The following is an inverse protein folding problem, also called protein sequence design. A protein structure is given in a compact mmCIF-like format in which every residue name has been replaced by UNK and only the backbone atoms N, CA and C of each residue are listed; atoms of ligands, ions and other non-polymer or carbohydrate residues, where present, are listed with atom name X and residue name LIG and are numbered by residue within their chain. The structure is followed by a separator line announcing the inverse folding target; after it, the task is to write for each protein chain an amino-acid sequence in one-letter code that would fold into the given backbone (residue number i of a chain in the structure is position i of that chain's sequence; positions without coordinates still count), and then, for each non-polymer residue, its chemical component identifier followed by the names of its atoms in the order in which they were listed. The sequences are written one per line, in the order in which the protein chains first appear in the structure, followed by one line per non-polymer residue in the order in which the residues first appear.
data_IF_448105030751
#
_entry.id   IF_448105030751
#
_cell.length_a   1.000
_cell.length_b   1.000
_cell.length_c   1.000
_cell.angle_alpha   90.00
_cell.angle_beta   90.00
_cell.angle_gamma   90.00
#
_symmetry.space_group_name_H-M   'P 1'
#
loop_
_entity.id
_entity.type
_entity.pdbx_description
1 polymer ?
#
# COMPACT_ATOMS: atom_id res chain seq x y z
N UNK A 1 -14.57 3.18 18.17
CA UNK A 1 -14.31 3.88 17.04
C UNK A 1 -12.90 3.69 16.99
N UNK A 2 -12.10 2.92 15.87
CA UNK A 2 -10.49 2.99 16.14
C UNK A 2 -10.65 4.26 15.19
N UNK A 3 -9.77 5.35 15.29
CA UNK A 3 -9.48 5.90 14.68
C UNK A 3 -7.77 5.73 14.26
N UNK A 4 -7.72 4.79 13.18
CA UNK A 4 -6.21 5.02 12.86
C UNK A 4 -5.65 6.10 12.18
N UNK A 5 -4.72 5.81 13.30
CA UNK A 5 -3.64 7.64 13.19
C UNK A 5 -2.99 7.24 11.89
N UNK A 6 -3.34 8.23 11.13
CA UNK A 6 -2.63 8.32 9.68
C UNK A 6 -1.29 9.15 10.09
N UNK A 7 -0.37 8.63 9.86
CA UNK A 7 1.05 9.58 10.14
C UNK A 7 0.98 10.77 8.69
N UNK A 8 0.78 11.70 9.41
CA UNK A 8 0.58 13.00 8.75
C UNK A 8 1.89 13.82 9.39
N UNK A 9 2.83 13.40 7.89
CA UNK A 9 4.39 13.59 8.07
C UNK A 9 4.04 15.51 7.92
N UNK A 10 4.02 16.12 9.38
CA UNK A 10 3.74 17.61 9.56
C UNK A 10 5.42 17.72 9.55
N UNK A 11 6.07 18.43 8.93
CA UNK A 11 7.58 18.98 9.01
C UNK A 11 7.64 19.78 10.37
N UNK A 12 8.81 19.18 11.16
CA UNK A 12 9.12 20.38 11.88
C UNK A 12 9.98 21.45 11.32
N UNK A 13 8.90 22.68 12.22
CA UNK A 13 9.27 24.51 12.07
C UNK A 13 11.13 24.09 12.53
N UNK A 14 11.93 24.19 11.30
CA UNK A 14 13.15 24.96 11.56
C UNK A 14 13.62 25.81 10.78
N UNK A 15 13.74 27.17 10.67
CA UNK A 15 14.01 28.35 9.30
C UNK A 15 12.65 28.18 8.12
N UNK A 16 12.08 29.34 7.98
CA UNK A 16 11.41 29.65 6.34
C UNK A 16 12.52 29.68 5.58
N UNK A 17 12.89 27.90 5.19
CA UNK A 17 12.98 27.61 3.54
C UNK A 17 11.67 28.08 2.76
N UNK A 18 11.92 28.65 1.81
CA UNK A 18 10.45 29.53 1.09
C UNK A 18 10.69 27.86 0.63
N UNK A 19 9.41 27.57 0.79
CA UNK A 19 8.86 26.03 0.01
C UNK A 19 8.39 25.95 -1.81
N UNK A 20 9.26 25.60 -2.10
CA UNK A 20 9.83 25.57 -3.85
C UNK A 20 8.30 25.59 -4.67
N UNK A 21 7.20 24.80 -3.68
CA UNK A 21 6.30 24.43 -4.91
C UNK A 21 6.31 23.44 -5.87
N UNK A 22 8.22 22.83 -5.86
CA UNK A 22 8.00 22.02 -6.78
C UNK A 22 7.42 20.41 -7.09
N UNK A 23 6.90 20.04 -5.73
CA UNK A 23 6.34 19.35 -5.73
C UNK A 23 4.89 19.60 -5.30
N UNK A 24 4.56 20.45 -4.91
CA UNK A 24 2.65 21.00 -5.23
C UNK A 24 1.98 20.02 -6.09
N UNK A 25 1.24 19.85 -5.29
CA UNK A 25 -0.12 19.20 -6.31
C UNK A 25 -1.52 19.51 -5.71
N UNK A 26 -2.93 19.34 -6.62
CA UNK A 26 -3.90 20.16 -6.85
C UNK A 26 -4.17 19.05 -5.27
N UNK A 27 -3.94 17.78 -4.99
CA UNK A 27 -4.45 16.99 -3.93
C UNK A 27 -3.30 15.98 -3.58
N UNK A 28 -3.40 15.53 -2.51
CA UNK A 28 -3.25 15.10 -1.36
C UNK A 28 -2.35 13.85 -2.51
N UNK A 29 -1.25 13.49 -2.02
CA UNK A 29 -0.68 11.80 -2.54
C UNK A 29 -0.88 10.97 -1.33
N UNK A 30 -1.45 9.86 -1.82
CA UNK A 30 -1.18 8.65 -1.14
C UNK A 30 -0.23 7.59 -1.39
N UNK A 31 0.89 7.39 -0.87
CA UNK A 31 1.82 6.12 -0.83
C UNK A 31 1.24 4.90 -0.33
N UNK A 32 1.31 4.11 -1.74
CA UNK A 32 1.23 2.54 -1.29
C UNK A 32 1.77 1.25 -1.42
N UNK A 33 2.16 0.79 -0.15
CA UNK A 33 3.24 -0.27 0.03
C UNK A 33 3.08 -1.79 -0.78
N UNK A 34 3.98 -2.25 -0.93
CA UNK A 34 4.38 -3.83 -2.17
C UNK A 34 3.57 -4.81 -0.59
N UNK A 35 3.84 -6.00 -1.22
CA UNK A 35 4.13 -7.31 -0.93
C UNK A 35 5.03 -6.84 0.65
N UNK A 36 4.75 -7.72 1.72
CA UNK A 36 5.39 -7.28 2.69
C UNK A 36 5.85 -6.19 3.19
N UNK A 37 4.99 -4.81 2.60
CA UNK A 37 5.26 -3.63 3.26
C UNK A 37 4.43 -3.42 3.96
N UNK A 38 4.57 -2.41 4.82
CA UNK A 38 3.92 -1.58 6.15
C UNK A 38 4.35 -0.05 5.75
N UNK A 39 3.81 0.70 6.84
CA UNK A 39 4.12 2.44 6.59
C UNK A 39 5.46 2.28 7.60
N UNK A 40 5.49 2.04 8.90
CA UNK A 40 6.63 2.01 9.50
C UNK A 40 6.87 0.71 10.43
N UNK A 41 8.05 0.16 10.27
CA UNK A 41 8.68 -0.90 11.05
C UNK A 41 9.92 -0.74 11.61
N UNK A 42 9.92 -0.69 13.50
CA UNK A 42 10.52 -0.60 14.16
C UNK A 42 11.59 0.51 14.14
N UNK A 43 10.73 1.79 13.69
CA UNK A 43 10.80 3.36 13.38
C UNK A 43 11.79 3.44 11.72
N UNK A 44 11.70 2.21 11.32
CA UNK A 44 11.90 2.42 9.64
C UNK A 44 11.02 2.45 8.44
N UNK A 45 10.95 3.57 8.11
CA UNK A 45 9.85 3.67 6.85
C UNK A 45 10.17 2.94 6.06
N UNK A 46 8.90 2.19 4.93
CA UNK A 46 8.74 1.33 4.03
C UNK A 46 9.17 2.69 2.27
N UNK A 47 8.53 3.49 3.24
CA UNK A 47 9.12 5.29 1.66
C UNK A 47 10.26 5.82 2.35
N UNK A 48 11.43 5.25 2.76
CA UNK A 48 12.04 6.04 3.39
C UNK A 48 12.48 7.21 2.61
N UNK A 49 12.32 8.55 3.18
CA UNK A 49 12.90 9.84 2.43
C UNK A 49 11.94 10.33 2.20
N UNK A 50 10.88 9.83 1.22
CA UNK A 50 10.11 9.84 0.15
C UNK A 50 8.99 11.17 0.76
N UNK A 51 8.50 10.58 1.70
CA UNK A 51 7.19 11.67 2.15
C UNK A 51 8.03 12.78 2.63
N UNK A 52 8.97 12.74 3.09
CA UNK A 52 9.69 14.05 3.84
C UNK A 52 10.36 14.88 2.29
N UNK A 53 10.93 14.66 1.34
CA UNK A 53 11.55 15.01 0.06
C UNK A 53 10.03 15.66 -0.68
N UNK A 54 9.24 15.06 -0.57
CA UNK A 54 7.90 15.57 -1.26
C UNK A 54 7.42 16.90 -0.39
N UNK A 55 7.38 16.87 0.90
CA UNK A 55 6.52 17.30 1.71
C UNK A 55 7.22 18.99 1.52
N UNK A 56 9.04 18.45 1.69
CA UNK A 56 9.50 19.62 1.88
C UNK A 56 9.36 20.76 1.01
N UNK A 57 9.10 20.39 -0.32
CA UNK A 57 8.89 20.96 -1.69
C UNK A 57 7.44 21.62 -1.98
N UNK A 58 6.21 21.15 -1.12
CA UNK A 58 4.97 21.47 -0.92
C UNK A 58 4.04 20.81 -1.17
N UNK A 59 4.18 19.78 -1.54
CA UNK A 59 3.46 17.97 -1.59
C UNK A 59 2.78 17.86 0.03
N UNK A 60 1.42 17.91 0.09
CA UNK A 60 0.05 17.04 0.90
C UNK A 60 0.74 15.54 0.62
N UNK A 61 1.66 15.08 1.35
CA UNK A 61 1.72 13.43 1.28
C UNK A 61 1.72 12.03 2.67
N UNK A 62 0.73 11.18 2.39
CA UNK A 62 0.14 10.04 3.54
C UNK A 62 0.54 9.27 2.62
N UNK A 63 0.89 8.07 3.89
CA UNK A 63 1.57 6.64 3.62
C UNK A 63 0.31 5.91 4.09
N UNK A 64 -0.39 5.05 3.12
CA UNK A 64 -1.34 3.98 3.56
C UNK A 64 -0.76 2.96 3.98
N UNK A 65 -1.83 2.48 5.47
CA UNK A 65 -1.15 1.06 5.84
C UNK A 65 -2.37 0.00 5.31
N UNK A 66 -1.96 -1.01 4.42
CA UNK A 66 -2.80 -1.99 3.96
C UNK A 66 -2.28 -3.10 4.63
N UNK A 67 -2.75 -4.54 4.24
CA UNK A 67 -2.60 -5.78 4.77
C UNK A 67 -1.02 -5.85 4.62
N UNK A 68 -0.05 -6.19 4.82
CA UNK A 68 1.26 -6.70 3.97
C UNK A 68 1.17 -7.78 3.10
N UNK A 69 0.19 -8.69 3.57
CA UNK A 69 0.01 -9.95 2.30
C UNK A 69 -1.73 -10.24 2.49
N UNK A 70 -2.22 -9.98 1.00
CA UNK A 70 -3.66 -10.38 0.73
C UNK A 70 -4.18 -10.01 -0.71
N UNK A 71 -4.91 -10.54 -1.19
CA UNK A 71 -5.27 -9.80 -2.77
C UNK A 71 -5.40 -8.97 -3.14
N UNK A 72 -5.35 -8.39 -3.94
CA UNK A 72 -5.53 -7.12 -4.73
C UNK A 72 -6.85 -6.34 -3.97
N UNK A 73 -8.07 -6.99 -4.26
CA UNK A 73 -9.20 -6.79 -3.85
C UNK A 73 -9.49 -6.18 -2.13
N UNK A 74 -8.95 -6.81 -1.22
CA UNK A 74 -8.87 -6.77 0.38
C UNK A 74 -8.25 -5.85 0.39
N UNK A 75 -7.02 -5.41 -0.23
CA UNK A 75 -5.82 -4.46 0.30
C UNK A 75 -6.52 -3.10 -0.77
N UNK A 76 -7.53 -3.19 -1.88
CA UNK A 76 -8.21 -2.06 -2.52
C UNK A 76 -9.14 -1.39 -1.58
N UNK A 77 -9.95 -2.17 -0.79
CA UNK A 77 -11.01 -1.99 -0.01
C UNK A 77 -10.50 -1.13 1.27
N UNK A 78 -9.39 -1.99 1.86
CA UNK A 78 -8.51 -1.05 2.78
C UNK A 78 -8.04 0.45 2.56
N UNK A 79 -7.39 0.54 1.49
CA UNK A 79 -7.10 1.79 0.44
C UNK A 79 -8.40 3.01 0.53
N UNK A 80 -9.03 2.12 0.13
CA UNK A 80 -10.78 3.15 -0.13
C UNK A 80 -10.85 3.71 0.74
N UNK A 81 -10.82 2.57 2.12
CA UNK A 81 -11.46 3.11 3.43
C UNK A 81 -10.41 4.57 3.52
N UNK A 82 -9.40 4.12 3.53
CA UNK A 82 -8.46 5.20 4.62
C UNK A 82 -8.46 6.63 3.37
N UNK A 83 -8.65 6.23 1.44
CA UNK A 83 -8.92 7.51 0.88
C UNK A 83 -9.98 8.31 0.85
N UNK A 84 -11.01 7.75 1.53
CA UNK A 84 -12.31 8.30 2.29
C UNK A 84 -12.13 9.48 3.29
N UNK A 85 -11.64 8.61 3.86
CA UNK A 85 -10.81 9.05 5.50
C UNK A 85 -10.13 10.68 5.33
N UNK A 86 -9.03 10.55 4.66
CA UNK A 86 -8.44 11.32 4.23
C UNK A 86 -8.58 12.58 3.37
N UNK A 87 -9.87 12.19 2.55
CA UNK A 87 -10.84 12.84 1.24
C UNK A 87 -11.55 13.72 2.29
N UNK A 88 -12.30 13.47 3.21
CA UNK A 88 -13.35 14.10 4.41
C UNK A 88 -12.27 14.45 5.17
N UNK A 89 -11.18 14.66 5.90
CA UNK A 89 -10.23 15.10 6.74
C UNK A 89 -9.83 16.42 5.84
N UNK A 90 -9.51 16.47 5.10
CA UNK A 90 -8.71 17.52 4.29
C UNK A 90 -9.61 18.50 3.43
N UNK A 91 -10.75 18.28 3.06
CA UNK A 91 -11.80 18.79 2.32
C UNK A 91 -11.42 18.71 0.90
N UNK A 92 -10.11 17.81 0.45
CA UNK A 92 -9.92 17.32 -0.63
C UNK A 92 -10.71 16.58 -1.51
N UNK A 93 -11.74 17.08 -2.85
CA UNK A 93 -12.05 16.26 -4.09
C UNK A 93 -11.95 14.87 -4.25
N UNK A 94 -10.07 15.05 -4.17
CA UNK A 94 -9.88 13.43 -5.13
C UNK A 94 -8.13 13.23 -4.42
N UNK A 95 -7.74 12.11 -4.66
CA UNK A 95 -6.36 12.05 -4.28
C UNK A 95 -6.08 11.56 -5.32
N UNK A 96 -4.34 11.79 -5.42
CA UNK A 96 -3.30 10.69 -6.51
C UNK A 96 -2.77 9.58 -5.96
N UNK A 97 -3.05 8.69 -5.72
CA UNK A 97 -2.28 7.46 -5.85
C UNK A 97 -0.64 6.91 -6.39
N UNK A 98 0.00 6.93 -5.59
CA UNK A 98 1.25 6.01 -6.02
C UNK A 98 1.78 4.55 -5.43
N UNK A 99 1.52 3.63 -6.14
CA UNK A 99 1.11 2.52 -5.55
C UNK A 99 3.07 1.84 -6.15
N UNK A 100 3.67 1.14 -5.27
CA UNK A 100 4.56 0.07 -5.42
C UNK A 100 4.66 -1.07 -5.61
N UNK A 101 5.01 -2.16 -6.37
CA UNK A 101 4.73 -2.96 -6.52
C UNK A 101 3.00 -3.80 -6.70
N UNK A 102 3.20 -4.42 -5.54
CA UNK A 102 1.89 -5.09 -5.25
C UNK A 102 0.56 -3.86 -4.71
N UNK A 103 1.43 -2.30 -4.41
CA UNK A 103 0.83 -1.18 -4.24
C UNK A 103 -0.27 -0.60 -5.83
N UNK A 104 0.58 -1.19 -6.80
CA UNK A 104 -0.20 -0.60 -8.24
C UNK A 104 -1.21 -0.80 -8.43
N UNK A 105 -1.60 -2.59 -8.32
CA UNK A 105 -2.86 -3.17 -8.44
C UNK A 105 -3.86 -2.43 -7.58
N UNK A 106 -3.14 -2.72 -6.04
CA UNK A 106 -4.39 -2.08 -4.92
C UNK A 106 -4.59 -0.52 -4.83
N UNK A 107 -3.67 0.06 -5.59
CA UNK A 107 -4.45 1.41 -5.87
C UNK A 107 -4.83 1.38 -7.51
N UNK A 108 -4.81 0.81 -8.32
CA UNK A 108 -6.17 0.74 -9.48
C UNK A 108 -7.44 -0.11 -9.03
N UNK A 109 -7.33 -0.62 -8.35
CA UNK A 109 -8.67 -1.04 -7.76
C UNK A 109 -9.66 -0.01 -6.96
N UNK A 110 -8.97 0.69 -6.53
CA UNK A 110 -9.62 2.29 -5.72
C UNK A 110 -10.23 2.88 -7.29
N UNK A 111 -9.08 3.03 -8.04
CA UNK A 111 -9.43 3.64 -9.39
C UNK A 111 -10.10 3.40 -10.11
N UNK A 112 -10.75 2.10 -9.77
CA UNK A 112 -11.45 1.05 -10.78
C UNK A 112 -12.78 1.02 -10.41
N UNK A 113 -12.84 1.11 -9.04
CA UNK A 113 -14.54 1.10 -8.05
C UNK A 113 -14.49 2.39 -7.71
N UNK A 114 -13.72 3.11 -7.42
CA UNK A 114 -14.32 4.97 -7.40
C UNK A 114 -13.65 5.53 -8.09
N UNK A 115 -13.97 6.04 -9.46
CA UNK A 115 -12.75 6.93 -10.11
C UNK A 115 -13.41 8.37 -9.91
N UNK A 116 -14.62 8.43 -9.26
CA UNK A 116 -14.86 9.85 -8.79
C UNK A 116 -14.07 10.43 -7.74
N UNK A 117 -13.53 9.87 -6.99
CA UNK A 117 -12.61 10.00 -5.55
C UNK A 117 -10.72 10.36 -6.08
N UNK A 118 -10.13 9.70 -7.56
CA UNK A 118 -9.02 9.58 -7.83
C UNK A 118 -8.28 10.42 -9.05
N UNK A 119 -7.52 11.07 -8.72
CA UNK A 119 -7.46 11.93 -9.59
C UNK A 119 -6.22 11.70 -10.57
N UNK A 120 -5.23 10.75 -9.89
CA UNK A 120 -4.22 10.32 -10.78
C UNK A 120 -4.00 8.82 -10.11
N UNK A 121 -3.62 7.78 -11.34
CA UNK A 121 -2.55 6.73 -10.23
C UNK A 121 -1.00 6.21 -11.60
N UNK A 122 -0.23 6.35 -9.87
CA UNK A 122 1.20 6.07 -10.86
C UNK A 122 1.72 4.98 -10.03
N UNK A 123 2.17 3.82 -11.17
CA UNK A 123 2.69 2.47 -10.40
C UNK A 123 3.73 2.18 -10.89
N UNK A 124 4.70 2.46 -9.77
CA UNK A 124 6.26 1.76 -9.41
C UNK A 124 6.96 0.76 -9.45
N UNK A 125 7.03 -0.35 -10.34
CA UNK A 125 7.44 -1.41 -10.40
C UNK A 125 6.06 -2.38 -10.46
N UNK A 126 4.59 -1.93 -10.36
CA UNK A 126 3.58 -2.34 -10.33
C UNK A 126 3.66 -3.96 -11.07
N UNK A 127 3.32 -5.12 -10.50
CA UNK A 127 2.42 -6.40 -11.35
C UNK A 127 1.61 -6.89 -12.19
N UNK A 128 0.85 -5.55 -13.40
CA UNK A 128 -0.06 -5.27 -13.68
C UNK A 128 -0.29 -6.75 -14.44
N UNK A 129 0.56 -7.70 -14.96
CA UNK A 129 0.89 -8.78 -15.08
C UNK A 129 1.11 -10.04 -14.90
N UNK A 130 0.91 -9.84 -13.55
CA UNK A 130 1.56 -10.76 -12.63
C UNK A 130 3.44 -10.78 -12.62
N UNK A 131 3.85 -11.98 -11.92
CA UNK A 131 5.29 -12.18 -11.84
C UNK A 131 5.39 -13.31 -11.88
N UNK A 132 6.38 -13.40 -12.99
CA UNK A 132 7.27 -15.19 -12.84
C UNK A 132 8.16 -15.55 -11.95
N UNK A 133 8.22 -15.13 -10.93
CA UNK A 133 8.69 -15.38 -9.85
C UNK A 133 7.25 -15.77 -9.29
N UNK A 134 6.07 -15.25 -8.64
CA UNK A 134 5.15 -15.87 -7.90
C UNK A 134 4.56 -17.21 -8.84
N UNK A 135 4.59 -16.95 -10.15
CA UNK A 135 4.24 -18.39 -11.04
C UNK A 135 4.94 -20.13 -10.98
N UNK A 136 6.33 -19.22 -10.25
CA UNK A 136 7.04 -19.98 -10.04
C UNK A 136 6.67 -20.83 -8.94
N UNK A 137 6.98 -20.14 -7.35
CA UNK A 137 6.60 -20.31 -6.23
C UNK A 137 5.07 -20.78 -5.85
N UNK A 138 4.28 -20.50 -6.74
CA UNK A 138 3.13 -21.16 -6.94
C UNK A 138 2.79 -22.22 -7.70
N UNK A 139 3.78 -22.77 -8.38
CA UNK A 139 3.57 -24.10 -9.54
C UNK A 139 4.76 -24.98 -8.66
N UNK A 140 5.40 -24.22 -7.29
CA UNK A 140 6.59 -25.33 -7.03
C UNK A 140 5.40 -26.08 -5.92
N UNK A 141 4.51 -25.16 -5.27
CA UNK A 141 3.45 -25.80 -3.90
C UNK A 141 2.44 -26.38 -4.52
N UNK A 142 2.26 -27.91 -4.19
CA UNK A 142 0.70 -28.31 -4.79
C UNK A 142 -0.24 -28.05 -4.17
N UNK A 143 -1.05 -28.10 -4.63
CA UNK A 143 -2.14 -27.56 -4.01
C UNK A 143 -2.92 -28.20 -2.95
N UNK A 144 -3.11 -28.02 -1.55
CA UNK A 144 -3.59 -28.87 -0.36
C UNK A 144 -2.39 -29.77 -0.11
N UNK A 145 -1.02 -29.41 -0.61
CA UNK A 145 0.20 -29.95 0.23
C UNK A 145 0.74 -29.81 1.86
N UNK A 146 1.21 -30.73 2.33
CA UNK A 146 2.16 -30.09 3.70
C UNK A 146 2.71 -28.78 3.35
N UNK A 147 3.79 -29.18 2.14
CA UNK A 147 4.53 -27.59 1.65
C UNK A 147 3.75 -26.80 1.82
N UNK A 148 2.94 -26.86 1.09
CA UNK A 148 1.58 -25.30 1.34
C UNK A 148 1.36 -24.97 2.34
N UNK A 149 1.31 -26.14 3.01
CA UNK A 149 0.37 -25.78 4.42
C UNK A 149 1.61 -24.91 5.67
N UNK A 150 3.20 -25.41 5.64
CA UNK A 150 4.01 -25.08 5.96
C UNK A 150 4.16 -23.58 5.23
N UNK A 151 4.54 -22.92 4.05
CA UNK A 151 4.95 -22.40 3.24
C UNK A 151 3.77 -21.27 3.36
N UNK A 152 2.31 -21.28 4.05
CA UNK A 152 1.23 -20.55 4.21
C UNK A 152 1.64 -20.18 5.67
N UNK A 153 1.62 -20.65 6.13
CA UNK A 153 2.20 -20.60 8.24
C UNK A 153 3.20 -19.89 8.48
N UNK A 154 4.51 -20.12 7.79
CA UNK A 154 5.38 -19.04 7.54
C UNK A 154 5.32 -17.40 7.31
N UNK A 155 4.38 -17.38 6.11
CA UNK A 155 4.24 -16.66 5.56
C UNK A 155 3.15 -15.82 6.83
N UNK A 156 2.46 -16.07 7.34
CA UNK A 156 1.74 -15.74 8.42
C UNK A 156 2.09 -15.18 9.49
N UNK A 157 3.04 -15.96 10.15
CA UNK A 157 4.29 -15.78 10.97
C UNK A 157 5.25 -14.72 10.62
N UNK A 158 5.80 -14.17 9.68
CA UNK A 158 5.94 -13.35 9.32
C UNK A 158 5.60 -12.15 9.21
N UNK A 159 3.75 -11.88 8.46
CA UNK A 159 3.05 -11.21 8.17
C UNK A 159 2.24 -10.59 9.66
N UNK A 160 2.30 -11.69 10.33
CA UNK A 160 1.85 -11.29 11.70
C UNK A 160 2.92 -10.46 12.81
N UNK A 161 4.57 -10.73 12.25
CA UNK A 161 5.13 -9.92 13.03
C UNK A 161 5.04 -8.47 12.70
N UNK A 162 4.99 -8.22 11.17
CA UNK A 162 5.37 -7.27 10.99
C UNK A 162 4.23 -6.24 11.23
N UNK A 163 2.68 -6.48 10.99
CA UNK A 163 1.40 -6.09 11.97
C UNK A 163 1.79 -5.81 13.31
N UNK A 164 2.63 -6.54 13.93
CA UNK A 164 2.63 -6.31 15.27
C UNK A 164 3.52 -5.22 15.57
N UNK A 165 4.84 -5.12 14.38
CA UNK A 165 6.06 -4.14 14.97
C UNK A 165 5.44 -3.07 14.07
N UNK A 166 4.39 -2.89 13.71
CA UNK A 166 4.57 -2.02 12.57
C UNK A 166 2.86 -0.92 12.90
N UNK A 167 1.81 -1.52 14.25
CA UNK A 167 1.32 -1.80 14.73
C UNK A 167 -0.18 -1.70 14.08
N UNK A 168 -0.09 -2.61 12.67
CA UNK A 168 -1.26 -2.92 12.28
C UNK A 168 -2.02 -4.08 12.34
N UNK A 169 -2.12 -4.58 13.44
CA UNK A 169 -2.49 -5.45 14.30
C UNK A 169 -4.18 -6.21 13.65
N UNK A 170 -4.63 -5.34 12.71
CA UNK A 170 -5.97 -5.29 12.77
C UNK A 170 -6.37 -5.85 11.34
N UNK A 171 -5.16 -5.93 10.78
CA UNK A 171 -5.55 -6.17 8.84
C UNK A 171 -5.39 -7.34 9.00
N UNK A 172 -6.82 -8.05 7.99
CA UNK A 172 -6.68 -8.93 7.84
C UNK A 172 -5.75 -9.66 6.81
N UNK A 173 -4.68 -10.64 6.86
CA UNK A 173 -3.27 -11.10 6.23
C UNK A 173 -3.57 -12.70 5.46
N UNK A 174 -3.38 -12.82 4.37
CA UNK A 174 -3.39 -13.65 3.67
C UNK A 174 -2.53 -14.20 2.76
N UNK A 175 -1.57 -14.67 3.19
CA UNK A 175 -0.22 -14.66 2.54
C UNK A 175 -0.51 -15.84 0.82
N UNK A 176 -1.42 -16.27 0.58
CA UNK A 176 -1.54 -17.65 -0.05
C UNK A 176 -2.54 -16.68 -1.15
N UNK A 177 -3.80 -15.93 -0.68
CA UNK A 177 -4.47 -14.84 -1.66
C UNK A 177 -3.53 -13.97 -2.32
N UNK A 178 -2.34 -12.98 -1.58
CA UNK A 178 -1.75 -12.48 -2.04
C UNK A 178 -1.02 -13.09 -3.16
N UNK A 179 -0.23 -14.32 -2.85
CA UNK A 179 0.49 -15.18 -4.03
C UNK A 179 0.31 -15.28 -5.16
N UNK A 180 -1.53 -15.92 -5.28
CA UNK A 180 -2.30 -15.73 -6.62
C UNK A 180 -2.87 -15.04 -6.82
N UNK A 181 -2.64 -13.12 -6.50
CA UNK A 181 -2.60 -12.48 -6.84
C UNK A 181 -1.94 -11.47 -7.24
N UNK A 182 -0.65 -12.39 -7.24
CA UNK A 182 0.19 -11.59 -8.20
C UNK A 182 1.10 -12.51 -8.82
N UNK A 183 0.39 -14.02 -9.06
CA UNK A 183 0.78 -14.75 -10.51
C UNK A 183 0.36 -14.29 -11.87
N UNK A 184 0.67 -14.57 -13.11
CA UNK A 184 0.32 -13.82 -14.44
C UNK A 184 -1.35 -14.08 -14.40
N UNK A 185 -1.91 -15.15 -13.99
CA UNK A 185 -3.13 -15.98 -14.12
C UNK A 185 -4.11 -14.83 -13.36
N UNK A 186 -3.59 -14.88 -11.73
CA UNK A 186 -4.56 -13.62 -11.16
C UNK A 186 -4.48 -12.55 -11.52
N UNK A 187 -3.34 -11.82 -11.99
CA UNK A 187 -3.15 -10.62 -12.45
C UNK A 187 -3.98 -10.06 -13.39
N UNK A 188 -4.77 -11.11 -14.56
CA UNK A 188 -4.93 -10.90 -15.25
C UNK A 188 -6.66 -11.21 -14.81
N UNK A 189 -6.54 -11.89 -14.12
CA UNK A 189 -8.34 -12.29 -13.80
C UNK A 189 -8.77 -10.84 -12.71
N UNK A 190 -7.81 -10.26 -12.52
CA UNK A 190 -8.12 -8.79 -11.95
C UNK A 190 -8.45 -7.51 -12.96
#
# INVERSE_FOLDING_TARGET
ACLSSFGAYAGTSASALEVSGYTETKYPIMLVHGLFGFDTLAGVDYFYGVPESLTKDGASVYVAQVSATNSSEVRGEQLLAQVETLLAATGASKVNLVGHSHGGPTARYVASVRPDLVASVTSIGGVHKGSKVADLVRGSVSEGSAAEGIAVKLAGGLTTLINLLSGGTDLDQDGLASLEALTTEGSLAF
#
